data_IF_750945180609
#
_entry.id   IF_750945180609
#
_cell.length_a   1.000
_cell.length_b   1.000
_cell.length_c   1.000
_cell.angle_alpha   90.00
_cell.angle_beta   90.00
_cell.angle_gamma   90.00
#
_symmetry.space_group_name_H-M   'P 1'
#
loop_
_entity.id
_entity.type
_entity.pdbx_description
1 polymer ?
#
# COMPACT_ATOMS: atom_id res chain seq x y z
N UNK A 1 -45.71 -15.35 -5.77
CA UNK A 1 -43.56 -15.84 -5.39
C UNK A 1 -42.91 -14.82 -4.99
N UNK A 2 -43.23 -13.69 -4.37
CA UNK A 2 -42.67 -12.56 -4.21
C UNK A 2 -42.31 -11.88 -3.01
N UNK A 3 -42.00 -12.53 -2.04
CA UNK A 3 -41.79 -11.92 -0.40
C UNK A 3 -40.77 -12.71 0.37
N UNK A 4 -39.85 -14.20 -0.08
CA UNK A 4 -39.52 -14.66 0.61
C UNK A 4 -38.21 -14.51 1.01
N UNK A 5 -37.13 -14.05 0.07
CA UNK A 5 -36.03 -13.77 -0.06
C UNK A 5 -36.20 -12.35 0.95
N UNK A 6 -37.05 -11.55 0.87
CA UNK A 6 -37.12 -9.80 1.52
C UNK A 6 -37.38 -10.35 3.23
N UNK A 7 -38.32 -11.30 3.43
CA UNK A 7 -38.98 -11.81 4.62
C UNK A 7 -37.70 -12.33 5.62
N UNK A 8 -36.65 -13.66 4.71
CA UNK A 8 -35.50 -14.06 5.31
C UNK A 8 -34.31 -13.15 5.49
N UNK A 9 -34.08 -11.54 4.20
CA UNK A 9 -33.09 -10.53 4.77
C UNK A 9 -33.51 -10.07 5.85
N UNK A 10 -34.86 -9.80 6.48
CA UNK A 10 -35.02 -8.96 7.38
C UNK A 10 -35.27 -9.90 8.73
N UNK A 11 -35.18 -11.18 8.74
CA UNK A 11 -35.29 -11.88 9.81
C UNK A 11 -33.31 -12.49 10.31
N UNK A 12 -32.75 -12.38 8.93
CA UNK A 12 -31.34 -12.39 9.45
C UNK A 12 -30.52 -10.98 9.74
N UNK A 13 -31.07 -10.08 9.77
CA UNK A 13 -30.96 -8.81 10.08
C UNK A 13 -31.52 -8.34 11.78
N UNK A 14 -32.94 -9.10 12.15
CA UNK A 14 -32.98 -9.19 13.29
C UNK A 14 -32.09 -10.01 14.11
N UNK A 15 -31.93 -11.02 13.45
CA UNK A 15 -31.04 -12.21 14.14
C UNK A 15 -29.31 -11.44 14.95
N UNK A 16 -29.55 -10.41 13.70
CA UNK A 16 -27.73 -10.38 13.98
C UNK A 16 -27.33 -9.33 15.60
N UNK A 17 -26.96 -9.93 16.46
CA UNK A 17 -26.30 -9.84 17.08
C UNK A 17 -25.68 -8.43 16.91
N UNK A 18 -25.64 -7.14 17.59
CA UNK A 18 -24.79 -6.38 17.77
C UNK A 18 -23.88 -6.99 18.40
N UNK A 19 -22.43 -6.89 17.75
CA UNK A 19 -20.97 -7.36 18.40
C UNK A 19 -21.26 -5.92 19.65
N UNK A 20 -20.94 -6.88 20.67
CA UNK A 20 -20.99 -5.82 21.97
C UNK A 20 -19.34 -4.64 21.52
N UNK A 21 -19.56 -2.96 21.41
CA UNK A 21 -18.59 -2.61 21.63
C UNK A 21 -17.77 -2.96 22.55
N UNK A 22 -16.47 -3.27 21.92
CA UNK A 22 -14.99 -3.35 23.27
C UNK A 22 -14.88 -2.07 23.46
N UNK A 23 -15.15 -2.21 24.98
CA UNK A 23 -14.51 -0.69 25.58
C UNK A 23 -13.20 -0.30 25.26
N UNK A 24 -13.02 0.52 25.04
CA UNK A 24 -11.59 1.23 24.37
C UNK A 24 -10.86 1.29 25.56
N UNK A 25 -10.13 1.22 25.64
CA UNK A 25 -9.17 1.37 26.59
C UNK A 25 -8.61 3.14 26.63
N UNK A 26 -7.79 3.18 27.29
CA UNK A 26 -7.39 5.21 27.70
C UNK A 26 -7.13 4.96 26.38
N UNK A 27 -7.06 6.55 25.84
CA UNK A 27 -6.77 6.86 24.58
C UNK A 27 -5.14 6.97 24.63
N UNK A 28 -4.07 6.36 24.12
CA UNK A 28 -2.38 5.69 24.06
C UNK A 28 -2.01 6.44 22.69
N UNK A 29 -1.25 6.71 22.68
CA UNK A 29 -0.42 7.41 21.24
C UNK A 29 0.97 6.19 20.79
N UNK A 30 0.88 5.31 21.94
CA UNK A 30 1.84 4.33 21.41
C UNK A 30 1.53 3.55 19.97
N UNK A 31 0.57 3.69 19.74
CA UNK A 31 0.39 2.89 18.14
C UNK A 31 0.27 3.69 17.58
N UNK A 32 -0.05 5.15 17.38
CA UNK A 32 -0.23 5.78 16.14
C UNK A 32 1.14 5.80 15.58
N UNK A 33 0.65 6.02 14.00
CA UNK A 33 1.50 6.08 12.75
C UNK A 33 2.47 4.95 13.04
N UNK A 34 2.39 3.62 13.51
CA UNK A 34 3.33 2.68 13.88
C UNK A 34 3.82 1.97 12.50
N UNK A 35 2.54 1.91 11.28
CA UNK A 35 2.26 1.40 10.01
C UNK A 35 2.59 1.84 8.87
N UNK A 36 3.46 3.20 9.45
CA UNK A 36 3.58 4.13 8.28
C UNK A 36 5.01 4.31 8.70
N UNK A 37 5.74 4.66 7.21
CA UNK A 37 7.34 4.68 6.81
C UNK A 37 7.71 5.90 7.17
N UNK A 38 7.95 6.35 8.72
CA UNK A 38 7.65 7.85 8.73
C UNK A 38 9.43 8.24 8.82
N UNK A 39 9.83 9.16 9.68
CA UNK A 39 11.29 9.68 9.56
C UNK A 39 12.13 8.95 10.98
N UNK A 40 11.26 8.21 11.89
CA UNK A 40 11.86 7.72 12.72
C UNK A 40 12.56 5.73 11.94
N UNK A 41 11.69 5.44 11.13
CA UNK A 41 11.46 4.42 10.32
C UNK A 41 12.32 4.31 9.40
N UNK A 42 12.43 5.58 8.54
CA UNK A 42 13.79 6.52 7.46
C UNK A 42 15.15 5.95 8.16
N UNK A 43 15.22 6.64 9.46
CA UNK A 43 16.33 6.95 10.26
C UNK A 43 16.82 5.39 10.66
N UNK A 44 15.92 4.42 10.81
CA UNK A 44 16.72 3.33 11.38
C UNK A 44 16.79 2.32 10.18
N UNK A 45 16.20 2.14 9.32
CA UNK A 45 16.37 1.44 7.93
C UNK A 45 17.29 2.25 7.04
N UNK A 46 17.63 3.27 6.95
CA UNK A 46 18.07 4.42 5.51
C UNK A 46 19.17 4.36 6.23
N UNK A 47 20.49 4.73 5.08
CA UNK A 47 21.97 5.06 5.53
C UNK A 47 21.66 6.71 6.32
N UNK A 48 22.37 6.93 6.49
CA UNK A 48 21.98 8.52 7.68
C UNK A 48 22.20 9.90 6.18
N UNK A 49 22.96 9.35 4.86
CA UNK A 49 22.93 10.78 4.06
C UNK A 49 21.67 10.38 2.98
N UNK A 50 20.86 9.14 3.09
CA UNK A 50 19.97 9.07 1.95
C UNK A 50 18.88 9.25 3.06
N UNK A 51 18.79 8.66 4.30
CA UNK A 51 17.23 9.75 5.16
C UNK A 51 17.73 11.19 5.01
N UNK A 52 18.74 11.50 4.78
CA UNK A 52 19.14 13.09 5.07
C UNK A 52 18.57 13.72 3.99
N UNK A 53 18.58 13.23 2.60
CA UNK A 53 18.02 13.17 1.22
C UNK A 53 16.72 12.95 0.73
N UNK A 54 16.24 12.57 1.60
CA UNK A 54 14.84 11.94 1.27
C UNK A 54 14.05 12.89 1.99
N UNK A 55 14.16 12.86 3.26
CA UNK A 55 13.51 14.15 3.99
C UNK A 55 13.58 15.63 3.22
N UNK A 56 15.00 15.78 3.16
CA UNK A 56 14.85 17.14 2.20
C UNK A 56 14.00 17.01 1.02
N UNK A 57 13.71 16.04 0.32
CA UNK A 57 13.10 15.87 -1.03
C UNK A 57 11.44 16.09 -0.67
N UNK A 58 11.28 14.99 0.54
CA UNK A 58 9.93 15.29 1.00
C UNK A 58 9.41 16.75 1.60
N UNK A 59 10.47 17.62 2.59
CA UNK A 59 9.98 18.39 2.88
C UNK A 59 9.79 19.74 1.80
N UNK A 60 10.77 19.81 0.33
CA UNK A 60 10.83 20.62 -0.43
C UNK A 60 10.07 20.51 -1.49
N UNK A 61 9.22 19.33 -1.33
CA UNK A 61 8.19 18.83 -2.43
C UNK A 61 9.27 18.58 -3.68
N UNK A 62 10.07 18.25 -3.71
CA UNK A 62 11.11 18.24 -4.96
C UNK A 62 11.09 17.13 -5.55
N UNK A 63 11.87 16.66 -6.85
CA UNK A 63 11.55 15.46 -7.36
C UNK A 63 12.69 14.05 -6.36
N UNK A 64 12.29 12.90 -6.76
CA UNK A 64 13.06 12.25 -5.75
C UNK A 64 14.69 12.05 -6.83
N UNK A 65 15.64 12.19 -6.18
CA UNK A 65 17.25 11.43 -6.75
C UNK A 65 16.96 10.30 -7.02
N UNK A 66 17.48 9.86 -8.24
CA UNK A 66 17.27 8.44 -8.64
C UNK A 66 18.71 8.24 -8.36
N UNK A 67 19.79 8.51 -7.39
CA UNK A 67 20.93 7.89 -6.76
C UNK A 67 20.46 7.33 -5.66
N UNK A 68 19.20 7.48 -4.93
CA UNK A 68 18.69 7.10 -3.75
C UNK A 68 17.35 6.19 -3.80
N UNK A 69 17.09 6.30 -5.14
CA UNK A 69 15.48 5.61 -5.44
C UNK A 69 16.21 4.01 -4.79
N UNK A 70 17.27 3.42 -5.43
CA UNK A 70 17.15 1.97 -5.36
C UNK A 70 17.12 1.05 -3.70
N UNK A 71 17.92 2.44 -2.88
CA UNK A 71 18.25 2.06 -1.57
C UNK A 71 17.21 2.28 -0.58
N UNK A 72 16.29 3.33 -1.17
CA UNK A 72 15.31 3.72 -0.75
C UNK A 72 14.09 2.51 -0.96
N UNK A 73 13.59 1.80 -1.89
CA UNK A 73 13.35 0.92 -2.02
C UNK A 73 13.15 -0.31 -1.66
N UNK A 74 14.58 -0.69 -1.44
CA UNK A 74 14.57 -1.89 -0.96
C UNK A 74 14.81 -1.79 0.92
N UNK A 75 14.62 -0.62 1.71
CA UNK A 75 14.56 0.14 2.74
C UNK A 75 13.04 -0.15 2.84
N UNK A 76 12.01 0.38 2.05
CA UNK A 76 10.63 0.15 2.34
C UNK A 76 10.23 -1.02 2.79
N UNK A 77 10.43 -1.90 1.80
CA UNK A 77 10.69 -3.19 1.44
C UNK A 77 11.18 -4.16 2.87
N UNK A 78 12.15 -3.67 2.95
CA UNK A 78 12.32 -4.59 4.40
C UNK A 78 11.86 -4.20 5.47
N UNK A 79 11.51 -2.84 5.64
CA UNK A 79 10.61 -2.26 6.88
C UNK A 79 9.16 -3.20 6.37
N UNK A 80 8.42 -3.08 5.44
CA UNK A 80 7.20 -3.97 5.19
C UNK A 80 7.18 -5.44 5.65
N UNK A 81 7.93 -5.80 5.64
CA UNK A 81 8.05 -7.18 5.26
C UNK A 81 8.17 -7.80 7.12
N UNK A 82 9.11 -6.94 7.73
CA UNK A 82 9.38 -7.18 8.90
C UNK A 82 7.55 -6.88 9.68
N UNK A 83 7.18 -6.01 9.14
CA UNK A 83 5.07 -6.01 9.57
C UNK A 83 4.50 -6.87 8.87
N UNK A 84 5.38 -7.60 8.14
CA UNK A 84 3.91 -8.85 7.75
C UNK A 84 3.50 -8.76 6.14
N UNK A 85 3.92 -7.55 5.51
CA UNK A 85 3.44 -7.55 4.25
C UNK A 85 4.27 -8.10 3.68
N UNK A 86 3.23 -8.79 1.93
CA UNK A 86 3.95 -9.33 1.18
C UNK A 86 3.56 -9.24 0.02
N UNK A 87 2.52 -7.75 -0.29
CA UNK A 87 2.59 -7.06 -1.46
C UNK A 87 2.67 -5.48 -1.42
N UNK A 88 2.43 -4.80 -1.93
CA UNK A 88 3.01 -3.55 -2.11
C UNK A 88 2.19 -3.10 -3.54
N UNK A 89 1.32 -2.06 -3.21
CA UNK A 89 0.61 -1.00 -4.00
C UNK A 89 1.10 0.24 -4.62
N UNK A 90 0.55 0.86 -5.60
CA UNK A 90 0.43 2.30 -5.70
C UNK A 90 -0.61 2.64 -5.59
N UNK A 91 -1.10 3.24 -4.31
CA UNK A 91 -2.22 3.68 -3.66
C UNK A 91 -2.42 5.44 -4.43
N UNK A 92 -3.44 5.53 -5.27
CA UNK A 92 -4.09 6.82 -5.43
C UNK A 92 -5.66 6.70 -5.98
N UNK A 93 -6.50 7.80 -5.90
CA UNK A 93 -7.48 8.52 -6.11
C UNK A 93 -7.80 8.44 -7.58
N UNK A 94 -8.01 7.79 -8.54
CA UNK A 94 -8.82 7.94 -9.59
C UNK A 94 -10.13 9.01 -9.79
N UNK A 95 -10.42 10.12 -10.72
CA UNK A 95 -11.03 11.12 -10.96
C UNK A 95 -12.73 10.25 -11.43
N UNK A 96 -12.79 8.84 -11.10
CA UNK A 96 -14.02 8.53 -11.18
C UNK A 96 -14.59 7.72 -9.77
N UNK A 97 -14.10 8.86 -8.93
CA UNK A 97 -14.89 8.92 -7.32
C UNK A 97 -15.02 6.63 -6.81
N UNK A 98 -14.12 6.28 -7.28
CA UNK A 98 -13.44 5.19 -6.72
C UNK A 98 -12.15 4.87 -6.27
N UNK A 99 -11.60 3.63 -5.76
CA UNK A 99 -10.27 3.08 -5.49
C UNK A 99 -10.18 2.41 -6.45
N UNK A 100 -8.80 2.62 -7.06
CA UNK A 100 -8.16 1.48 -8.03
C UNK A 100 -6.65 1.26 -7.22
N UNK A 101 -6.76 -0.11 -6.62
CA UNK A 101 -5.37 -0.61 -6.16
C UNK A 101 -5.04 -2.35 -7.57
N UNK A 102 -4.09 -2.15 -7.15
CA UNK A 102 -3.31 -3.41 -7.93
C UNK A 102 -2.44 -3.69 -6.80
N UNK A 103 -2.51 -4.95 -6.57
CA UNK A 103 -1.62 -5.93 -5.70
C UNK A 103 -0.77 -6.10 -5.83
N UNK A 104 1.05 -5.94 -6.34
CA UNK A 104 1.64 -6.55 -6.71
C UNK A 104 2.79 -7.58 -5.74
N UNK A 105 2.94 -8.62 -5.86
CA UNK A 105 3.83 -9.08 -4.55
C UNK A 105 5.14 -8.97 -4.71
N UNK A 106 5.87 -8.90 -3.98
CA UNK A 106 7.41 -8.52 -3.77
C UNK A 106 8.38 -9.66 -4.36
N UNK A 107 7.35 -11.07 -4.32
CA UNK A 107 8.43 -12.32 -4.90
C UNK A 107 8.68 -12.54 -6.47
N UNK A 108 9.70 -12.23 -6.51
CA UNK A 108 10.15 -12.31 -7.91
C UNK A 108 11.11 -13.59 -8.38
N UNK A 109 11.05 -14.41 -9.22
CA UNK A 109 11.85 -15.32 -10.07
C UNK A 109 13.20 -14.64 -10.07
N UNK A 110 14.07 -15.79 -9.49
CA UNK A 110 15.42 -15.35 -9.29
C UNK A 110 16.18 -16.41 -10.35
N UNK A 111 15.60 -17.00 -11.04
CA UNK A 111 15.92 -18.44 -11.64
C UNK A 111 16.41 -19.52 -11.25
N UNK A 112 16.80 -20.38 -11.85
CA UNK A 112 17.41 -21.61 -10.98
C UNK A 112 16.56 -22.26 -9.87
N UNK A 113 15.32 -22.65 -9.99
CA UNK A 113 13.72 -22.34 -8.86
C UNK A 113 14.27 -22.02 -7.84
N UNK A 114 14.38 -20.93 -7.73
CA UNK A 114 14.53 -19.55 -6.92
C UNK A 114 13.65 -18.63 -6.74
N UNK A 115 13.10 -17.80 -5.25
CA UNK A 115 12.81 -16.34 -6.20
C UNK A 115 13.20 -16.27 -4.68
N UNK A 116 12.93 -14.67 -5.01
CA UNK A 116 13.49 -13.56 -4.46
C UNK A 116 12.74 -12.62 -4.02
N UNK A 117 12.87 -11.99 -2.94
CA UNK A 117 11.76 -10.32 -2.53
C UNK A 117 12.67 -9.29 -2.87
N UNK A 118 12.33 -8.39 -3.96
CA UNK A 118 12.80 -7.32 -4.98
C UNK A 118 11.66 -6.27 -4.65
N UNK A 119 12.03 -5.45 -4.92
CA UNK A 119 11.31 -4.03 -4.99
C UNK A 119 12.33 -2.96 -5.07
N UNK A 120 11.94 -2.31 -6.24
CA UNK A 120 13.64 -1.39 -6.90
C UNK A 120 13.22 0.29 -6.95
N UNK A 121 13.98 1.08 -7.21
CA UNK A 121 13.44 2.39 -7.25
C UNK A 121 12.75 2.38 -8.43
N UNK A 122 12.67 2.24 -9.28
CA UNK A 122 12.10 2.09 -10.57
C UNK A 122 10.32 1.99 -9.96
N UNK A 123 10.12 1.40 -9.66
CA UNK A 123 8.64 1.14 -8.34
C UNK A 123 8.55 2.04 -7.91
N UNK A 124 9.38 2.96 -7.91
CA UNK A 124 8.84 4.07 -6.74
C UNK A 124 8.70 5.15 -7.52
N UNK A 125 9.38 5.23 -9.07
CA UNK A 125 9.78 6.42 -10.22
C UNK A 125 8.73 6.48 -11.00
N UNK A 126 7.56 5.41 -11.09
CA UNK A 126 6.53 5.01 -11.57
C UNK A 126 5.87 6.79 -12.49
N UNK A 127 6.07 7.48 -13.55
CA UNK A 127 5.63 8.38 -13.68
C UNK A 127 4.11 8.47 -14.44
N UNK A 128 3.91 6.86 -14.96
CA UNK A 128 2.75 7.57 -15.60
C UNK A 128 1.80 5.90 -15.08
N UNK A 129 0.83 6.77 -14.49
CA UNK A 129 -0.73 5.39 -14.38
C UNK A 129 -0.57 4.87 -15.70
N UNK A 130 -0.37 4.25 -16.43
CA UNK A 130 -0.14 3.45 -17.31
C UNK A 130 -1.39 2.38 -17.29
N UNK A 131 -2.53 2.77 -16.65
CA UNK A 131 -3.72 1.83 -16.54
C UNK A 131 -4.22 0.90 -17.99
N UNK A 132 -3.22 0.78 -18.91
CA UNK A 132 -3.10 -0.30 -19.78
C UNK A 132 -3.50 -1.71 -19.21
N UNK A 133 -2.91 -2.29 -18.09
CA UNK A 133 -3.18 -3.36 -17.35
C UNK A 133 -4.39 -3.93 -16.81
N UNK A 134 -5.71 -2.44 -16.57
CA UNK A 134 -6.79 -2.92 -16.62
C UNK A 134 -7.39 -3.99 -17.64
N UNK A 135 -8.47 -4.42 -17.04
CA UNK A 135 -9.26 -5.49 -17.95
C UNK A 135 -9.98 -4.59 -19.43
N UNK A 136 -9.65 -3.21 -19.52
CA UNK A 136 -10.42 -2.61 -20.59
C UNK A 136 -9.23 -2.09 -21.63
N UNK A 137 -8.24 -2.63 -21.39
CA UNK A 137 -7.23 -2.15 -22.53
C UNK A 137 -7.72 -2.39 -24.34
N UNK A 138 -9.01 -1.43 -24.45
CA UNK A 138 -9.60 -2.11 -25.92
C UNK A 138 -10.02 -0.81 -26.54
N UNK A 139 -10.62 0.36 -26.04
CA UNK A 139 -11.03 1.41 -26.80
C UNK A 139 -10.65 3.07 -26.12
N UNK A 140 -9.61 3.48 -26.49
CA UNK A 140 -9.61 4.78 -26.77
C UNK A 140 -9.36 5.24 -28.17
N UNK A 141 -10.66 5.54 -28.45
CA UNK A 141 -10.97 6.17 -30.25
C UNK A 141 -11.85 7.31 -30.19
N UNK A 142 -11.16 8.38 -30.09
CA UNK A 142 -11.85 9.64 -30.47
C UNK A 142 -12.27 10.70 -28.96
#
# INVERSE_FOLDING_TARGET
MSNLNRINAINKVVERGVEKAVETGPASVDYYGVDVFNEDAMRKYLAKNTADKLLATINKAAPIDPSIADEVAYAMKEWAIDRGATHYTHWFQPLTYGTAEKHDSFLEPAGNSRAIMAFSGENLVVGESDASSFPSGGIRTM
#
